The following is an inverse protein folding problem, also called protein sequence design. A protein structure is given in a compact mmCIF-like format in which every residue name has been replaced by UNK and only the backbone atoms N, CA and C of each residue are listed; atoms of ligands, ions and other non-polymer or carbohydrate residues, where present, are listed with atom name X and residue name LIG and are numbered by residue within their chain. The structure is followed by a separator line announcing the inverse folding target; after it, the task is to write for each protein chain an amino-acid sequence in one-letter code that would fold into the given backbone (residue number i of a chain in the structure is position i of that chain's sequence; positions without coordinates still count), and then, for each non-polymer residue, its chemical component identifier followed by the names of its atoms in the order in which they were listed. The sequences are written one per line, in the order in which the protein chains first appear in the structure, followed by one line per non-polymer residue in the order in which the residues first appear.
data_IF_255874362853
#
_entry.id   IF_255874362853
#
_cell.length_a   1.000
_cell.length_b   1.000
_cell.length_c   1.000
_cell.angle_alpha   90.00
_cell.angle_beta   90.00
_cell.angle_gamma   90.00
#
_symmetry.space_group_name_H-M   'P 1'
#
loop_
_entity.id
_entity.type
_entity.pdbx_description
1 polymer ?
#
# COMPACT_ATOMS: atom_id res chain seq x y z
N UNK A 1 -75.79 -26.94 -6.23
CA UNK A 1 -74.64 -26.90 -6.96
C UNK A 1 -73.33 -25.97 -5.68
N UNK A 2 -72.60 -27.10 -5.62
CA UNK A 2 -71.65 -26.44 -4.43
C UNK A 2 -70.67 -26.04 -5.91
N UNK A 3 -69.98 -24.64 -5.96
CA UNK A 3 -68.81 -24.33 -6.26
C UNK A 3 -67.69 -24.68 -5.36
N UNK A 4 -66.75 -25.69 -6.16
CA UNK A 4 -65.55 -25.58 -5.21
C UNK A 4 -64.92 -24.24 -5.35
N UNK A 5 -63.96 -23.35 -4.60
CA UNK A 5 -63.17 -22.54 -4.62
C UNK A 5 -62.08 -22.85 -4.75
N UNK A 6 -60.89 -23.24 -5.48
CA UNK A 6 -59.56 -23.69 -5.33
C UNK A 6 -58.69 -22.47 -4.53
N UNK A 7 -57.82 -22.17 -3.38
CA UNK A 7 -57.28 -21.15 -3.27
C UNK A 7 -55.59 -21.75 -3.73
N UNK A 8 -55.62 -21.24 -4.53
CA UNK A 8 -54.02 -20.97 -5.18
C UNK A 8 -53.26 -20.62 -4.23
N UNK A 9 -52.05 -21.26 -3.23
CA UNK A 9 -51.16 -20.85 -2.50
C UNK A 9 -49.58 -20.62 -2.90
N UNK A 10 -49.73 -19.33 -3.06
CA UNK A 10 -48.51 -18.50 -4.13
C UNK A 10 -47.54 -18.82 -2.66
N UNK A 11 -46.90 -19.43 -2.82
CA UNK A 11 -45.67 -19.71 -1.76
C UNK A 11 -44.31 -18.89 -2.52
N UNK A 12 -44.09 -17.71 -2.19
CA UNK A 12 -43.08 -17.17 -2.74
C UNK A 12 -41.69 -17.65 -1.45
N UNK A 13 -40.73 -18.57 -2.47
CA UNK A 13 -39.63 -18.41 -1.79
C UNK A 13 -38.48 -17.40 -1.90
N UNK A 14 -38.54 -16.83 -0.83
CA UNK A 14 -37.06 -15.48 -0.80
C UNK A 14 -35.90 -16.38 -0.05
N UNK A 15 -35.15 -16.33 -1.80
CA UNK A 15 -33.78 -16.84 -2.01
C UNK A 15 -32.98 -15.84 -1.39
N UNK A 16 -32.57 -15.82 -0.03
CA UNK A 16 -31.73 -14.94 0.47
C UNK A 16 -30.56 -15.59 -0.29
N UNK A 17 -29.91 -14.62 -1.06
CA UNK A 17 -28.25 -14.45 -1.52
C UNK A 17 -27.47 -13.69 -0.84
N UNK A 18 -27.33 -14.51 0.33
CA UNK A 18 -26.20 -14.13 1.00
C UNK A 18 -24.87 -13.74 0.62
N UNK A 19 -24.85 -12.84 -0.29
CA UNK A 19 -22.99 -11.82 -0.57
C UNK A 19 -22.18 -12.27 0.87
N UNK A 20 -21.61 -13.55 0.68
CA UNK A 20 -20.51 -13.73 1.45
C UNK A 20 -19.20 -12.87 0.74
N UNK A 21 -19.30 -11.60 1.17
CA UNK A 21 -18.05 -10.25 0.97
C UNK A 21 -16.88 -11.05 2.14
N UNK A 22 -16.17 -12.28 1.31
CA UNK A 22 -15.00 -12.33 1.66
C UNK A 22 -14.00 -10.82 1.25
N UNK A 23 -13.68 -10.36 1.93
CA UNK A 23 -12.55 -9.51 2.17
C UNK A 23 -11.57 -10.49 2.30
N UNK A 24 -10.70 -10.61 1.18
CA UNK A 24 -9.27 -11.17 1.18
C UNK A 24 -8.66 -9.84 1.79
N UNK A 25 -8.06 -10.27 3.32
CA UNK A 25 -7.55 -9.72 3.77
C UNK A 25 -5.91 -10.25 2.63
N UNK A 26 -5.25 -8.73 1.92
CA UNK A 26 -4.07 -8.51 1.60
C UNK A 26 -3.12 -9.62 2.63
N UNK A 27 -2.62 -10.50 2.54
CA UNK A 27 -1.44 -11.44 4.02
C UNK A 27 -0.13 -10.30 2.91
N UNK A 28 0.20 -9.40 4.26
CA UNK A 28 1.53 -8.55 3.65
C UNK A 28 2.37 -9.89 3.94
N UNK A 29 3.12 -9.85 2.52
CA UNK A 29 4.07 -10.38 2.42
C UNK A 29 5.01 -9.85 2.79
N UNK A 30 5.56 -10.42 4.05
CA UNK A 30 7.18 -9.73 4.64
C UNK A 30 8.33 -10.90 3.73
N UNK A 31 9.01 -10.05 3.33
CA UNK A 31 10.48 -10.48 2.86
C UNK A 31 11.35 -10.04 3.52
N UNK A 32 12.10 -10.86 3.93
CA UNK A 32 13.30 -11.21 4.60
C UNK A 32 14.49 -10.78 3.40
N UNK A 33 15.42 -9.97 4.08
CA UNK A 33 16.41 -9.76 2.97
C UNK A 33 17.37 -9.54 3.76
N UNK A 34 18.86 -9.93 3.24
CA UNK A 34 20.43 -10.10 4.19
C UNK A 34 20.48 -8.23 4.32
N UNK A 35 20.65 -8.28 5.51
CA UNK A 35 21.11 -6.96 5.86
C UNK A 35 22.12 -5.69 5.17
N UNK A 36 22.72 -6.57 4.11
CA UNK A 36 24.30 -5.98 3.24
C UNK A 36 23.64 -6.81 2.06
N UNK A 37 22.89 -6.83 1.13
CA UNK A 37 21.84 -7.34 -0.18
C UNK A 37 22.71 -5.99 -1.08
N UNK A 38 23.56 -6.19 -2.02
CA UNK A 38 23.94 -5.67 -2.82
C UNK A 38 23.36 -4.69 -4.73
N UNK A 39 22.19 -5.46 -4.25
CA UNK A 39 21.17 -5.64 -5.58
C UNK A 39 20.08 -4.05 -4.74
N UNK A 40 19.82 -4.42 -3.45
CA UNK A 40 19.48 -3.85 -3.13
C UNK A 40 19.26 -2.21 -2.39
N UNK A 41 20.97 -2.56 -1.82
CA UNK A 41 21.52 -1.26 -1.46
C UNK A 41 21.87 -0.68 -3.04
N UNK A 42 21.84 -0.77 -4.19
CA UNK A 42 21.79 -0.08 -5.36
C UNK A 42 20.33 0.34 -5.94
N UNK A 43 19.11 -0.33 -5.28
CA UNK A 43 18.41 -0.09 -5.73
C UNK A 43 17.52 1.38 -4.97
N UNK A 44 18.50 1.29 -3.40
CA UNK A 44 17.80 2.95 -2.71
C UNK A 44 19.05 3.75 -3.30
N UNK A 45 20.03 3.73 -3.75
CA UNK A 45 20.71 4.74 -4.67
C UNK A 45 20.16 5.19 -5.80
N UNK A 46 19.54 4.36 -6.74
CA UNK A 46 18.85 4.54 -7.59
C UNK A 46 17.81 5.52 -7.27
N UNK A 47 16.88 5.14 -6.33
CA UNK A 47 15.75 5.57 -5.52
C UNK A 47 15.66 6.91 -5.69
N UNK A 48 16.81 7.15 -4.61
CA UNK A 48 17.24 8.25 -3.95
C UNK A 48 17.85 9.75 -4.74
N UNK A 49 18.32 8.65 -5.78
CA UNK A 49 18.62 9.48 -7.08
C UNK A 49 17.88 10.50 -7.93
N UNK A 50 16.48 9.70 -8.27
CA UNK A 50 15.10 9.60 -8.98
C UNK A 50 14.13 10.35 -8.02
N UNK A 51 14.40 10.59 -6.72
CA UNK A 51 13.44 11.15 -6.00
C UNK A 51 12.94 12.46 -6.33
N UNK A 52 13.66 13.20 -6.94
CA UNK A 52 13.14 14.26 -7.59
C UNK A 52 11.74 14.12 -8.41
N UNK A 53 12.04 13.32 -9.23
CA UNK A 53 10.73 12.54 -10.20
C UNK A 53 9.33 12.60 -9.35
N UNK A 54 9.74 11.83 -7.98
CA UNK A 54 8.64 11.94 -7.20
C UNK A 54 7.71 13.13 -6.85
N UNK A 55 9.08 13.99 -5.94
CA UNK A 55 8.73 15.04 -5.33
C UNK A 55 7.56 15.72 -6.57
N UNK A 56 8.56 16.12 -7.90
CA UNK A 56 7.59 17.06 -9.07
C UNK A 56 6.20 16.44 -9.48
N UNK A 57 6.04 14.73 -9.72
CA UNK A 57 4.89 14.15 -9.82
C UNK A 57 4.27 14.80 -8.37
N UNK A 58 4.38 14.45 -7.36
CA UNK A 58 3.20 14.53 -6.01
C UNK A 58 2.89 16.14 -6.45
N UNK A 59 3.45 17.16 -6.77
CA UNK A 59 3.84 18.54 -6.78
C UNK A 59 2.68 19.23 -8.22
N UNK A 60 2.61 18.38 -9.36
CA UNK A 60 1.45 18.55 -10.22
C UNK A 60 0.43 17.76 -9.90
N UNK A 61 0.29 16.57 -9.69
CA UNK A 61 -0.85 15.69 -9.56
C UNK A 61 -1.39 15.46 -8.14
N UNK A 62 -0.96 15.90 -7.12
CA UNK A 62 -1.61 14.75 -5.69
C UNK A 62 -3.11 15.75 -5.38
N UNK A 63 -3.71 16.18 -6.54
CA UNK A 63 -5.23 16.56 -5.84
C UNK A 63 -5.72 15.84 -7.06
N UNK A 64 -5.24 14.87 -8.00
CA UNK A 64 -5.55 13.91 -8.80
C UNK A 64 -5.77 12.65 -8.22
N UNK A 65 -6.97 11.82 -8.11
CA UNK A 65 -7.89 10.60 -7.62
C UNK A 65 -6.69 9.63 -8.31
N UNK A 66 -6.23 10.14 -10.23
CA UNK A 66 -5.74 8.69 -10.36
C UNK A 66 -4.48 8.06 -10.08
N UNK A 67 -3.72 9.03 -9.31
CA UNK A 67 -1.84 9.31 -9.00
C UNK A 67 -2.09 8.81 -6.75
N UNK A 68 -1.69 7.96 -6.85
CA UNK A 68 -1.39 7.46 -5.46
C UNK A 68 0.59 7.35 -5.33
N UNK A 69 1.12 7.78 -4.38
CA UNK A 69 2.29 8.06 -4.05
C UNK A 69 2.60 7.72 -2.80
N UNK A 70 3.82 6.40 -2.78
CA UNK A 70 4.28 5.74 -1.94
C UNK A 70 5.62 6.40 -1.69
N UNK A 71 6.33 5.56 -0.21
CA UNK A 71 7.58 5.89 0.09
C UNK A 71 7.43 4.70 0.67
N UNK A 72 8.89 3.89 0.72
CA UNK A 72 9.22 2.83 1.33
C UNK A 72 10.34 3.68 2.77
N UNK A 73 10.11 3.45 3.60
CA UNK A 73 11.24 3.71 5.44
C UNK A 73 11.45 3.04 5.80
N UNK A 74 11.98 3.07 6.39
CA UNK A 74 13.05 2.43 7.60
C UNK A 74 12.74 3.30 8.71
N UNK A 75 12.26 1.89 9.19
CA UNK A 75 11.49 2.52 10.70
C UNK A 75 11.79 1.70 12.48
N UNK A 76 13.14 2.46 13.00
CA UNK A 76 13.85 1.85 13.99
C UNK A 76 12.90 2.27 15.26
N UNK A 77 12.78 1.21 16.57
CA UNK A 77 12.51 1.27 17.18
C UNK A 77 13.68 0.13 18.07
N UNK A 78 14.51 1.02 18.87
CA UNK A 78 15.53 0.26 19.93
C UNK A 78 16.39 -0.46 18.71
N UNK A 79 16.95 -0.60 18.73
CA UNK A 79 18.11 -1.31 17.51
C UNK A 79 17.17 -2.09 16.65
N UNK A 80 15.80 -2.62 16.81
CA UNK A 80 15.27 -2.92 15.37
C UNK A 80 14.98 -2.35 14.74
N UNK A 81 14.76 -2.33 13.54
CA UNK A 81 14.28 -2.30 11.79
C UNK A 81 13.50 -2.81 11.35
N UNK A 82 12.11 -2.22 10.91
CA UNK A 82 11.25 -2.56 9.56
C UNK A 82 11.49 -1.88 8.77
N UNK A 83 11.02 -2.03 7.70
CA UNK A 83 11.21 -1.27 6.29
C UNK A 83 9.74 -1.45 5.82
N UNK A 84 8.82 -0.53 6.13
CA UNK A 84 7.15 -0.28 5.40
C UNK A 84 7.49 0.71 5.16
N UNK A 85 6.35 0.60 3.99
CA UNK A 85 5.24 1.83 3.10
C UNK A 85 4.42 2.84 3.82
N UNK A 86 4.79 3.81 3.40
CA UNK A 86 3.70 4.77 3.96
C UNK A 86 2.98 4.99 2.61
N UNK A 87 1.78 5.65 2.71
CA UNK A 87 1.21 6.11 1.55
C UNK A 87 1.22 7.69 1.86
N UNK A 88 1.53 8.51 0.86
CA UNK A 88 1.96 10.29 1.12
C UNK A 88 0.84 11.11 1.05
N UNK A 89 0.38 11.95 2.05
CA UNK A 89 -0.44 12.83 2.01
C UNK A 89 0.31 14.36 1.99
N UNK A 90 1.28 14.31 2.14
CA UNK A 90 1.92 15.88 2.21
C UNK A 90 3.10 15.64 1.71
N UNK A 91 3.77 16.90 0.79
CA UNK A 91 5.53 16.74 0.63
C UNK A 91 5.17 18.55 1.32
N UNK A 92 6.42 19.22 2.34
CA UNK A 92 6.49 20.10 2.91
C UNK A 92 7.28 20.67 3.72
N UNK A 93 8.63 21.49 2.61
CA UNK A 93 9.90 22.09 3.37
C UNK A 93 11.12 20.57 3.43
N UNK A 94 10.66 19.53 2.38
CA UNK A 94 11.52 18.44 2.37
C UNK A 94 10.97 17.28 3.75
N UNK A 95 10.05 17.72 4.24
CA UNK A 95 9.33 16.68 4.89
C UNK A 95 8.35 16.19 4.07
N UNK A 96 7.96 15.04 4.60
CA UNK A 96 6.89 13.94 3.90
C UNK A 96 5.93 13.62 5.02
N UNK A 97 4.79 13.45 4.80
CA UNK A 97 3.56 12.84 5.67
C UNK A 97 3.05 11.92 5.02
N UNK A 98 2.84 10.80 6.16
CA UNK A 98 2.13 9.74 5.26
C UNK A 98 1.08 8.67 6.52
N UNK A 99 0.60 8.13 5.65
CA UNK A 99 -0.76 7.03 6.41
C UNK A 99 0.82 5.79 6.74
N UNK A 100 1.37 5.24 7.45
CA UNK A 100 1.74 3.75 7.39
C UNK A 100 0.68 2.47 6.95
N UNK A 101 1.20 1.94 5.49
CA UNK A 101 0.41 1.12 4.88
C UNK A 101 0.63 -0.64 5.25
N UNK A 102 1.45 -0.22 6.19
CA UNK A 102 1.81 -2.16 6.38
C UNK A 102 1.34 -1.71 8.04
N UNK A 103 1.01 -3.68 8.48
CA UNK A 103 1.37 -3.78 9.22
C UNK A 103 2.64 -4.10 9.96
N UNK A 104 3.53 -3.74 11.22
CA UNK A 104 4.55 -3.91 11.71
C UNK A 104 4.30 -5.33 12.75
N UNK A 105 5.07 -5.71 12.04
CA UNK A 105 5.54 -7.55 12.80
C UNK A 105 6.81 -7.32 13.86
N UNK A 106 7.57 -6.15 13.65
CA UNK A 106 8.80 -6.00 14.89
C UNK A 106 8.76 -5.23 15.57
N UNK A 107 9.23 -3.83 15.09
CA UNK A 107 8.82 -2.59 16.15
C UNK A 107 7.31 -2.17 16.83
N UNK A 108 6.93 -1.80 17.65
CA UNK A 108 5.97 -1.58 18.18
C UNK A 108 5.68 -0.17 18.35
N UNK A 109 5.86 0.96 18.21
CA UNK A 109 6.64 2.15 18.44
C UNK A 109 5.41 3.09 16.94
N UNK A 110 4.75 1.87 16.85
CA UNK A 110 4.09 2.41 15.15
C UNK A 110 3.20 1.31 14.80
N UNK A 111 1.84 1.62 14.63
CA UNK A 111 0.79 0.44 14.00
C UNK A 111 0.18 1.33 12.61
N UNK A 112 -0.34 0.20 12.33
CA UNK A 112 -0.73 0.58 10.82
C UNK A 112 -1.88 1.51 11.01
N UNK A 113 -2.24 2.57 9.91
CA UNK A 113 -3.00 3.84 9.82
C UNK A 113 -2.49 5.03 10.67
N UNK A 114 -1.00 4.53 11.33
CA UNK A 114 -0.60 6.22 12.22
C UNK A 114 -0.14 6.96 10.92
N UNK A 115 -0.08 7.98 11.14
CA UNK A 115 0.09 9.54 10.79
C UNK A 115 1.64 9.89 10.82
N UNK A 116 2.54 9.64 10.00
CA UNK A 116 4.10 9.74 10.35
C UNK A 116 4.48 10.86 9.74
N UNK A 117 5.71 11.27 10.17
CA UNK A 117 6.70 12.43 9.49
C UNK A 117 8.11 11.52 9.56
N UNK A 118 8.36 11.57 7.71
CA UNK A 118 9.89 11.08 7.46
C UNK A 118 10.80 12.27 6.86
N UNK A 119 12.01 11.94 7.29
CA UNK A 119 12.66 12.49 6.95
C UNK A 119 13.40 12.05 5.67
N UNK A 120 13.87 12.64 4.54
CA UNK A 120 14.58 12.49 3.49
C UNK A 120 15.69 11.15 3.62
N UNK A 121 16.37 11.28 4.50
CA UNK A 121 17.64 10.83 5.10
C UNK A 121 16.52 8.64 5.23
N UNK A 122 15.85 9.10 5.70
CA UNK A 122 14.49 7.43 5.98
C UNK A 122 14.04 6.74 4.96
N UNK A 123 14.25 7.56 3.47
CA UNK A 123 13.37 7.11 2.66
C UNK A 123 14.55 6.51 2.02
N UNK A 124 13.76 4.99 1.07
CA UNK A 124 14.78 3.98 0.86
C UNK A 124 14.38 3.33 -0.72
N UNK A 125 12.73 3.48 -0.95
CA UNK A 125 12.28 3.41 -2.56
C UNK A 125 11.05 4.92 -2.33
N UNK A 126 10.38 4.70 -3.56
CA UNK A 126 9.18 5.24 -3.65
C UNK A 126 8.32 4.48 -4.65
N UNK A 127 7.25 4.90 -5.10
CA UNK A 127 6.44 4.59 -6.08
C UNK A 127 5.82 5.38 -6.53
N UNK A 128 5.33 5.49 -7.09
CA UNK A 128 3.86 6.12 -8.26
C UNK A 128 3.03 5.18 -8.70
N UNK A 129 1.83 5.09 -8.36
CA UNK A 129 0.78 4.29 -8.81
C UNK A 129 0.08 4.96 -9.30
N UNK A 130 -0.26 4.78 -10.57
CA UNK A 130 -1.88 4.91 -11.79
C UNK A 130 -2.45 3.94 -11.24
N UNK A 131 -3.67 4.41 -10.69
CA UNK A 131 -4.93 3.19 -10.42
C UNK A 131 -5.74 2.97 -11.75
N UNK A 132 -5.66 3.73 -12.79
CA UNK A 132 -6.59 3.73 -14.22
C UNK A 132 -5.39 2.65 -14.86
N UNK A 133 -4.41 2.40 -15.07
CA UNK A 133 -3.67 2.05 -15.65
C UNK A 133 -3.16 0.60 -14.79
N UNK A 134 -3.08 0.57 -14.00
CA UNK A 134 -2.22 -0.29 -12.53
C UNK A 134 -0.78 0.35 -13.40
N UNK A 135 -0.10 1.39 -13.81
CA UNK A 135 1.38 1.53 -14.54
C UNK A 135 2.38 1.74 -13.09
N UNK A 136 2.97 1.47 -12.50
CA UNK A 136 4.19 1.51 -11.62
C UNK A 136 5.47 2.41 -12.01
N UNK A 137 5.49 3.68 -11.73
CA UNK A 137 7.17 4.51 -11.59
C UNK A 137 7.71 4.21 -10.31
N UNK A 138 8.94 4.06 -10.34
CA UNK A 138 9.86 3.64 -9.09
C UNK A 138 9.58 2.18 -8.60
N UNK A 139 9.91 2.13 -7.36
CA UNK A 139 9.67 0.87 -7.24
C UNK A 139 11.25 -0.18 -7.35
N UNK A 140 12.03 0.16 -7.19
CA UNK A 140 13.36 -0.15 -7.33
C UNK A 140 13.74 -1.28 -6.81
N UNK A 141 13.28 -1.56 -5.28
CA UNK A 141 13.45 -2.80 -4.39
C UNK A 141 12.07 -3.82 -5.03
N UNK A 142 11.25 -3.09 -5.77
CA UNK A 142 10.28 -3.82 -6.05
C UNK A 142 10.53 -4.93 -6.74
N UNK A 143 11.20 -4.38 -7.93
CA UNK A 143 11.76 -5.08 -8.82
C UNK A 143 12.74 -5.74 -8.64
N UNK A 144 13.96 -5.43 -7.71
CA UNK A 144 14.63 -6.96 -7.19
C UNK A 144 14.09 -7.67 -6.77
N UNK A 145 13.09 -7.77 -5.76
CA UNK A 145 12.09 -8.97 -5.60
C UNK A 145 11.69 -9.82 -6.65
N UNK A 146 11.09 -9.14 -7.59
CA UNK A 146 10.34 -9.45 -8.67
C UNK A 146 11.48 -10.38 -9.76
N UNK A 147 12.65 -10.06 -9.55
CA UNK A 147 13.46 -10.85 -11.05
C UNK A 147 13.87 -11.79 -10.09
N UNK A 148 13.96 -12.26 -8.90
CA UNK A 148 14.45 -12.91 -7.96
C UNK A 148 13.30 -14.71 -7.89
N UNK A 149 11.81 -14.09 -8.02
CA UNK A 149 11.16 -14.75 -8.14
C UNK A 149 11.08 -15.65 -9.52
#
# INVERSE_FOLDING_TARGET
MKTRQIIFLLIAACILTSCNGQSTKSKDTVVYAESNDPELEKAKQDALLNLGSFIESYNAHSNDSVYEYYLKVDFIDNEEHEHMWISVNKIENGQFEGVLSNNPQIIKNVKFGDLVKIKKDQIEDWIIMNTETDEMEGGYSVKVFQNRG
#
